data_IF_529331558360
#
_entry.id   IF_529331558360
#
_cell.length_a   1.000
_cell.length_b   1.000
_cell.length_c   1.000
_cell.angle_alpha   90.00
_cell.angle_beta   90.00
_cell.angle_gamma   90.00
#
_symmetry.space_group_name_H-M   'P 1'
#
loop_
_entity.id
_entity.type
_entity.pdbx_description
1 polymer ?
#
# COMPACT_ATOMS: atom_id res chain seq x y z
N UNK A 1 -13.39 34.64 -36.07
CA UNK A 1 -12.57 33.58 -35.42
C UNK A 1 -13.08 33.12 -35.05
N UNK A 2 -13.95 31.74 -34.56
CA UNK A 2 -14.96 30.95 -33.79
C UNK A 2 -13.59 30.76 -32.78
N UNK A 3 -14.08 30.40 -31.50
CA UNK A 3 -13.76 30.51 -30.40
C UNK A 3 -13.21 29.04 -30.13
N UNK A 4 -12.38 28.94 -29.78
CA UNK A 4 -11.57 26.92 -29.74
C UNK A 4 -12.79 26.32 -29.12
N UNK A 5 -13.33 25.51 -29.68
CA UNK A 5 -13.59 24.16 -29.25
C UNK A 5 -13.00 23.81 -27.79
N UNK A 6 -13.84 24.13 -26.66
CA UNK A 6 -12.86 23.41 -25.73
C UNK A 6 -13.77 21.93 -25.86
N UNK A 7 -12.13 21.33 -25.63
CA UNK A 7 -12.63 19.61 -25.78
C UNK A 7 -13.67 19.14 -25.12
N UNK A 8 -14.47 18.85 -25.80
CA UNK A 8 -15.89 18.09 -24.63
C UNK A 8 -15.22 16.81 -23.96
N UNK A 9 -14.60 16.43 -23.42
CA UNK A 9 -14.35 14.94 -22.85
C UNK A 9 -15.61 14.26 -22.78
N UNK A 10 -15.17 12.83 -23.35
CA UNK A 10 -16.30 12.28 -24.06
C UNK A 10 -16.70 11.65 -21.96
N UNK A 11 -17.76 11.19 -22.03
CA UNK A 11 -18.05 10.85 -20.70
C UNK A 11 -17.41 8.89 -20.16
N UNK A 12 -17.06 9.09 -19.41
CA UNK A 12 -16.28 7.53 -18.97
C UNK A 12 -17.68 6.33 -19.55
N UNK A 13 -17.28 5.62 -19.79
CA UNK A 13 -18.18 4.47 -20.25
C UNK A 13 -18.51 3.84 -18.77
N UNK A 14 -19.48 3.27 -18.54
CA UNK A 14 -20.43 2.94 -17.84
C UNK A 14 -19.34 1.62 -17.20
N UNK A 15 -18.87 0.60 -18.45
CA UNK A 15 -17.99 -0.40 -17.72
C UNK A 15 -16.56 0.08 -16.72
N UNK A 16 -16.30 1.25 -17.14
CA UNK A 16 -15.25 2.03 -16.39
C UNK A 16 -15.42 2.22 -15.26
N UNK A 17 -17.08 3.01 -15.42
CA UNK A 17 -17.24 3.07 -13.85
C UNK A 17 -17.38 2.07 -12.57
N UNK A 18 -18.26 1.07 -13.24
CA UNK A 18 -18.48 -0.09 -12.58
C UNK A 18 -17.24 -0.24 -11.97
N UNK A 19 -16.01 -0.85 -12.70
CA UNK A 19 -14.70 -1.28 -12.85
C UNK A 19 -14.26 -0.40 -11.35
N UNK A 20 -13.96 0.52 -11.78
CA UNK A 20 -13.89 1.90 -10.74
C UNK A 20 -14.24 1.46 -9.03
N UNK A 21 -15.55 1.23 -9.55
CA UNK A 21 -16.33 1.19 -8.10
C UNK A 21 -15.98 -0.21 -7.43
N UNK A 22 -15.92 -1.40 -7.97
CA UNK A 22 -15.83 -2.92 -7.35
C UNK A 22 -14.45 -2.70 -7.36
N UNK A 23 -12.97 -1.81 -8.05
CA UNK A 23 -11.76 -1.75 -8.00
C UNK A 23 -11.21 -1.42 -6.61
N UNK A 24 -11.49 0.16 -6.39
CA UNK A 24 -11.59 1.13 -5.67
C UNK A 24 -12.36 0.72 -4.27
N UNK A 25 -13.60 -0.02 -4.01
CA UNK A 25 -14.48 -0.92 -3.08
C UNK A 25 -13.08 -2.06 -2.42
N UNK A 26 -12.89 -2.63 -3.09
CA UNK A 26 -12.47 -3.88 -3.24
C UNK A 26 -10.88 -3.11 -2.14
N UNK A 27 -10.05 -2.62 -2.65
CA UNK A 27 -8.67 -2.04 -1.99
C UNK A 27 -9.22 -1.48 -0.96
N UNK A 28 -10.01 -0.20 -1.11
CA UNK A 28 -9.98 0.80 0.22
C UNK A 28 -10.61 -0.53 1.57
N UNK A 29 -11.18 -1.46 1.28
CA UNK A 29 -12.16 -2.37 1.89
C UNK A 29 -11.00 -3.37 2.85
N UNK A 30 -10.03 -4.28 1.54
CA UNK A 30 -9.33 -5.38 2.02
C UNK A 30 -8.27 -4.31 2.84
N UNK A 31 -7.52 -3.02 2.61
CA UNK A 31 -6.49 -2.20 2.76
C UNK A 31 -7.14 -1.69 4.45
N UNK A 32 -8.16 -1.46 5.05
CA UNK A 32 -8.68 -0.84 6.05
C UNK A 32 -8.91 -2.11 7.13
N UNK A 33 -8.92 -2.82 6.71
CA UNK A 33 -9.46 -4.04 7.57
C UNK A 33 -8.02 -5.17 7.70
N UNK A 34 -7.09 -4.88 7.02
CA UNK A 34 -5.86 -5.37 7.41
C UNK A 34 -5.24 -4.66 8.49
N UNK A 35 -5.21 -3.27 8.20
CA UNK A 35 -4.94 -2.17 9.49
C UNK A 35 -5.29 -2.76 10.41
N UNK A 36 -6.75 -2.50 10.73
CA UNK A 36 -7.37 -3.28 11.85
C UNK A 36 -6.72 -4.70 12.41
N UNK A 37 -6.84 -5.29 11.39
CA UNK A 37 -6.57 -6.80 12.52
C UNK A 37 -4.77 -6.45 12.47
N UNK A 38 -3.99 -5.94 11.60
CA UNK A 38 -2.65 -5.57 12.17
C UNK A 38 -1.93 -5.07 13.17
N UNK A 39 -3.02 -4.24 13.94
CA UNK A 39 -3.20 -3.52 15.33
C UNK A 39 -3.32 -3.75 16.00
N UNK A 40 -4.22 -4.72 15.87
CA UNK A 40 -4.42 -6.21 17.12
C UNK A 40 -3.57 -7.24 17.05
N UNK A 41 -3.11 -7.71 15.84
CA UNK A 41 -1.74 -8.55 15.73
C UNK A 41 -0.37 -7.77 16.91
N UNK A 42 -0.22 -6.90 16.49
CA UNK A 42 0.90 -5.84 16.85
C UNK A 42 0.55 -5.85 18.82
N UNK A 43 -0.66 -5.82 18.86
CA UNK A 43 -0.69 -5.00 20.39
C UNK A 43 -1.06 -6.63 20.96
N UNK A 44 -1.27 -7.74 20.22
CA UNK A 44 -1.01 -8.98 21.31
C UNK A 44 0.43 -9.39 20.88
N UNK A 45 0.98 -9.43 20.01
CA UNK A 45 2.61 -10.04 19.57
C UNK A 45 3.14 -9.38 18.94
N UNK A 46 3.97 -8.40 19.27
CA UNK A 46 4.81 -7.24 18.65
C UNK A 46 6.27 -7.95 18.27
N UNK A 47 6.52 -7.74 16.75
CA UNK A 47 7.53 -8.22 16.47
C UNK A 47 9.07 -7.24 16.91
N UNK A 48 8.90 -6.82 17.88
CA UNK A 48 10.18 -5.88 18.59
C UNK A 48 10.82 -6.88 19.34
N UNK A 49 12.38 -7.00 19.03
CA UNK A 49 12.92 -7.57 19.95
C UNK A 49 13.26 -6.98 20.64
N UNK A 50 13.35 -7.14 22.39
CA UNK A 50 14.03 -6.90 23.17
C UNK A 50 14.58 -8.63 23.81
N UNK A 51 15.91 -8.99 23.99
CA UNK A 51 16.58 -9.87 23.82
C UNK A 51 16.20 -10.64 25.51
N UNK A 52 15.54 -10.13 26.37
CA UNK A 52 15.18 -10.81 27.59
C UNK A 52 13.91 -11.41 27.86
N UNK A 53 13.02 -11.35 26.46
CA UNK A 53 11.74 -12.01 26.59
C UNK A 53 11.70 -13.10 24.97
N UNK A 54 12.42 -13.07 24.80
CA UNK A 54 12.60 -13.82 22.99
C UNK A 54 11.71 -15.20 23.05
N UNK A 55 11.54 -16.11 24.09
CA UNK A 55 10.45 -16.96 24.19
C UNK A 55 9.11 -16.83 23.98
N UNK A 56 9.22 -15.76 25.02
CA UNK A 56 7.48 -15.04 25.46
C UNK A 56 7.09 -14.57 24.14
N UNK A 57 7.97 -13.66 23.57
CA UNK A 57 7.32 -13.34 21.78
C UNK A 57 7.17 -14.37 20.59
N UNK A 58 7.84 -15.31 20.97
CA UNK A 58 7.39 -16.37 20.11
C UNK A 58 6.66 -17.18 20.41
N UNK A 59 5.78 -17.37 21.98
CA UNK A 59 4.65 -17.86 22.20
C UNK A 59 3.65 -17.08 22.02
N UNK A 60 3.73 -15.89 21.98
CA UNK A 60 3.10 -14.74 21.74
C UNK A 60 2.56 -14.63 20.18
N UNK A 61 3.56 -14.54 19.35
CA UNK A 61 3.79 -14.97 17.51
C UNK A 61 3.13 -16.10 17.76
N UNK A 62 3.13 -17.51 18.10
CA UNK A 62 2.26 -18.35 18.00
C UNK A 62 0.90 -18.30 18.60
N UNK A 63 0.07 -17.44 19.58
CA UNK A 63 -0.84 -17.34 19.49
C UNK A 63 -1.63 -16.45 18.60
N UNK A 64 -0.82 -15.64 17.92
CA UNK A 64 -1.48 -14.63 16.85
C UNK A 64 -1.18 -15.12 15.75
N UNK A 65 -0.89 -16.46 15.13
CA UNK A 65 -0.37 -16.34 13.90
C UNK A 65 -1.53 -16.38 12.89
N UNK A 66 -3.11 -17.22 13.81
CA UNK A 66 -3.84 -16.89 12.47
C UNK A 66 -4.59 -15.29 12.37
N UNK A 67 -4.08 -14.49 13.03
CA UNK A 67 -4.50 -12.82 12.98
C UNK A 67 -3.04 -12.39 11.47
N UNK A 68 -1.41 -12.85 12.44
CA UNK A 68 -1.04 -12.87 11.13
C UNK A 68 -1.35 -12.85 9.50
N UNK A 69 -1.89 -14.64 9.50
CA UNK A 69 -2.46 -14.89 8.51
C UNK A 69 -3.59 -14.27 7.89
N UNK A 70 -4.23 -13.83 8.42
CA UNK A 70 -5.69 -12.61 7.73
C UNK A 70 -5.06 -11.45 7.66
N UNK A 71 -4.42 -10.78 8.38
CA UNK A 71 -3.71 -8.95 7.99
C UNK A 71 -3.25 -9.41 6.27
N UNK A 72 -2.13 -10.84 6.33
CA UNK A 72 -1.04 -10.60 4.85
C UNK A 72 -2.07 -10.96 4.17
N UNK A 73 -3.46 -11.61 4.41
CA UNK A 73 -4.28 -11.96 3.67
C UNK A 73 -4.68 -10.83 3.28
N UNK A 74 -4.97 -9.86 3.53
CA UNK A 74 -5.99 -8.71 3.64
C UNK A 74 -5.04 -7.73 2.35
N UNK A 75 -3.83 -7.57 3.07
CA UNK A 75 -2.91 -6.46 2.20
C UNK A 75 -2.57 -7.34 0.81
N UNK A 76 -2.51 -8.91 0.84
CA UNK A 76 -2.17 -9.28 -0.41
C UNK A 76 -3.13 -8.96 -1.26
N UNK A 77 -4.44 -8.73 -0.96
CA UNK A 77 -5.49 -8.60 -2.19
C UNK A 77 -5.79 -7.12 -2.14
N UNK A 78 -5.15 -6.27 -1.69
CA UNK A 78 -5.08 -4.59 -1.37
C UNK A 78 -3.85 -4.29 -2.66
N UNK A 79 -2.46 -5.29 -2.39
CA UNK A 79 -1.37 -4.96 -3.45
C UNK A 79 -1.91 -5.58 -4.25
N UNK A 80 -2.48 -6.76 -5.25
CA UNK A 80 -3.21 -6.97 -6.14
C UNK A 80 -4.16 -6.04 -6.96
N UNK A 81 -4.65 -4.77 -5.83
CA UNK A 81 -5.53 -4.31 -6.34
C UNK A 81 -4.69 -2.81 -6.59
N UNK A 82 -3.90 -2.64 -5.93
CA UNK A 82 -2.71 -1.87 -6.00
C UNK A 82 -2.08 -1.84 -7.55
N UNK A 83 -1.53 -2.86 -7.74
CA UNK A 83 -1.01 -3.49 -9.18
C UNK A 83 -1.98 -3.36 -10.55
N UNK A 84 -3.04 -3.40 -10.22
CA UNK A 84 -4.44 -2.78 -11.27
C UNK A 84 -4.54 -1.42 -11.15
N UNK A 85 -4.34 -0.86 -10.32
CA UNK A 85 -4.70 0.47 -10.24
C UNK A 85 -4.15 2.00 -11.15
N UNK A 86 -3.25 1.62 -11.48
CA UNK A 86 -2.25 2.27 -12.60
C UNK A 86 -3.11 1.84 -14.11
N UNK A 87 -3.83 0.49 -14.43
CA UNK A 87 -4.36 0.37 -15.37
C UNK A 87 -5.90 1.29 -15.42
N UNK A 88 -6.59 1.18 -13.83
CA UNK A 88 -7.40 1.99 -13.59
C UNK A 88 -7.04 3.27 -14.54
N UNK A 89 -6.27 4.14 -13.89
CA UNK A 89 -6.19 5.49 -13.81
C UNK A 89 -5.24 5.39 -15.49
N UNK A 90 -4.49 5.16 -15.77
CA UNK A 90 -4.66 5.44 -17.73
C UNK A 90 -5.65 5.09 -18.61
N UNK A 91 -6.57 4.14 -18.12
CA UNK A 91 -8.00 3.97 -19.20
C UNK A 91 -8.69 5.55 -18.61
N UNK A 92 -9.01 5.97 -18.00
CA UNK A 92 -9.83 7.49 -17.36
C UNK A 92 -8.28 8.25 -17.60
N UNK A 93 -7.51 8.46 -17.31
CA UNK A 93 -6.74 9.71 -17.65
C UNK A 93 -5.97 9.85 -19.13
N UNK A 94 -5.59 8.93 -19.48
CA UNK A 94 -5.17 8.96 -20.89
C UNK A 94 -5.08 7.86 -21.54
N UNK A 95 -6.45 7.29 -22.13
CA UNK A 95 -6.76 6.07 -23.00
C UNK A 95 -6.20 5.90 -23.98
N UNK A 96 -5.74 7.08 -24.96
CA UNK A 96 -5.14 6.69 -25.80
C UNK A 96 -3.28 5.92 -25.83
N UNK A 97 -2.99 6.36 -24.21
CA UNK A 97 -2.15 6.03 -23.93
C UNK A 97 -1.00 7.40 -24.36
N UNK A 98 0.58 7.02 -23.29
CA UNK A 98 1.59 7.67 -23.95
C UNK A 98 2.79 7.30 -22.69
N UNK A 99 3.99 8.05 -22.80
CA UNK A 99 5.40 7.28 -21.79
C UNK A 99 4.63 7.85 -20.52
N UNK A 100 4.10 8.91 -20.00
CA UNK A 100 3.72 8.93 -18.58
C UNK A 100 2.85 8.20 -17.77
N UNK A 101 1.68 7.77 -18.95
CA UNK A 101 0.68 6.96 -18.41
C UNK A 101 1.03 5.33 -18.58
N UNK A 102 2.32 5.09 -19.22
CA UNK A 102 3.06 4.20 -19.27
C UNK A 102 3.67 3.59 -18.15
N UNK A 103 4.79 4.85 -17.98
CA UNK A 103 5.45 4.61 -16.19
C UNK A 103 4.79 4.61 -15.02
N UNK A 104 3.52 5.87 -15.20
CA UNK A 104 2.05 5.51 -14.13
C UNK A 104 2.28 4.15 -13.94
N UNK A 105 1.71 3.49 -15.01
CA UNK A 105 1.38 2.03 -14.74
C UNK A 105 1.95 0.97 -14.62
N UNK A 106 3.70 1.09 -14.54
CA UNK A 106 4.36 0.21 -14.73
C UNK A 106 4.81 0.28 -13.35
N UNK A 107 4.79 1.54 -12.48
CA UNK A 107 4.90 1.75 -11.08
C UNK A 107 3.95 1.62 -10.16
N UNK A 108 3.26 1.49 -10.76
CA UNK A 108 1.86 1.24 -9.61
C UNK A 108 1.68 -0.63 -9.67
N UNK A 109 2.29 -1.35 -11.05
CA UNK A 109 1.99 -2.39 -10.70
C UNK A 109 3.38 -3.01 -10.05
N UNK A 110 4.31 -2.21 -10.28
CA UNK A 110 6.21 -2.55 -9.39
C UNK A 110 5.52 -2.27 -7.85
N UNK A 111 5.03 -1.19 -7.73
CA UNK A 111 4.65 -1.20 -6.37
C UNK A 111 3.85 -2.13 -5.61
N UNK A 112 2.53 -2.95 -6.14
CA UNK A 112 1.61 -3.61 -5.84
C UNK A 112 2.80 -5.24 -6.23
N UNK A 113 3.46 -5.07 -6.88
CA UNK A 113 4.02 -6.71 -6.42
C UNK A 113 5.01 -6.61 -5.63
N UNK A 114 5.74 -5.93 -5.22
CA UNK A 114 6.43 -5.85 -4.48
C UNK A 114 5.98 -5.98 -2.51
N UNK A 115 4.63 -5.18 -2.49
CA UNK A 115 3.92 -5.13 -1.79
C UNK A 115 3.25 -6.74 -1.73
N UNK A 116 3.08 -7.51 -2.43
CA UNK A 116 2.58 -8.85 -2.79
C UNK A 116 3.85 -9.79 -2.51
N UNK A 117 4.94 -9.65 -2.84
CA UNK A 117 6.36 -10.43 -2.30
C UNK A 117 6.35 -9.75 -0.70
N UNK A 118 6.31 -8.73 0.00
CA UNK A 118 6.07 -8.66 1.21
C UNK A 118 5.16 -9.67 1.81
N UNK A 119 3.80 -9.50 1.53
CA UNK A 119 2.71 -10.46 2.18
C UNK A 119 2.80 -11.68 2.00
N UNK A 120 3.07 -12.25 0.72
CA UNK A 120 3.59 -13.68 0.64
C UNK A 120 4.91 -14.26 1.83
N UNK A 121 6.12 -12.98 2.10
CA UNK A 121 6.60 -13.18 2.84
C UNK A 121 6.28 -13.75 4.46
N UNK A 122 5.37 -12.86 4.88
CA UNK A 122 4.79 -12.35 6.20
C UNK A 122 4.16 -13.94 5.82
N UNK A 123 3.03 -14.19 5.59
CA UNK A 123 1.92 -15.26 5.18
C UNK A 123 2.83 -16.92 5.07
N UNK A 124 4.30 -17.02 4.60
CA UNK A 124 4.94 -17.63 4.89
C UNK A 124 5.86 -18.11 6.52
N UNK A 125 5.80 -16.72 7.10
CA UNK A 125 6.54 -16.12 8.27
C UNK A 125 5.41 -16.59 9.41
N UNK A 126 3.95 -16.38 8.78
CA UNK A 126 2.86 -16.72 9.79
C UNK A 126 2.53 -18.13 9.89
N UNK A 127 3.20 -19.13 8.86
CA UNK A 127 3.07 -20.61 9.15
C UNK A 127 4.11 -20.80 9.67
N UNK A 128 5.68 -20.36 9.67
CA UNK A 128 6.80 -20.56 10.89
C UNK A 128 6.08 -20.42 12.10
N UNK A 129 5.62 -19.30 12.78
CA UNK A 129 5.14 -19.54 13.92
C UNK A 129 4.44 -20.74 13.84
N UNK A 130 3.72 -21.08 13.72
CA UNK A 130 2.53 -22.29 13.83
C UNK A 130 3.51 -23.03 14.37
N UNK A 131 4.75 -23.57 13.61
CA UNK A 131 5.29 -24.87 13.83
C UNK A 131 6.67 -25.13 15.00
N UNK A 132 6.38 -25.80 16.39
CA UNK A 132 6.99 -26.12 17.48
C UNK A 132 8.51 -26.36 17.30
N UNK A 133 9.02 -27.17 16.29
CA UNK A 133 10.12 -27.78 15.52
C UNK A 133 11.09 -26.34 15.38
N UNK A 134 10.72 -25.34 14.74
CA UNK A 134 11.50 -24.97 13.81
C UNK A 134 12.17 -23.68 14.27
N UNK A 135 12.27 -23.14 15.51
CA UNK A 135 12.41 -22.23 16.35
C UNK A 135 12.35 -22.60 17.71
N UNK A 136 12.93 -23.51 17.52
CA UNK A 136 13.67 -24.04 18.90
C UNK A 136 14.81 -23.01 19.81
N UNK A 137 15.40 -22.97 19.22
CA UNK A 137 17.19 -21.79 19.67
C UNK A 137 16.77 -20.32 19.51
N UNK A 138 17.23 -19.29 20.28
CA UNK A 138 16.87 -18.26 20.77
C UNK A 138 17.99 -17.74 19.69
N UNK A 139 19.07 -18.13 19.30
CA UNK A 139 20.01 -17.06 18.10
C UNK A 139 19.03 -17.29 16.54
N UNK A 140 18.22 -18.66 16.44
CA UNK A 140 17.58 -18.38 15.50
C UNK A 140 16.67 -17.42 15.13
N UNK A 141 15.93 -17.65 16.37
CA UNK A 141 14.45 -17.03 16.02
C UNK A 141 14.64 -15.40 15.67
N UNK A 142 15.71 -15.20 16.47
CA UNK A 142 16.36 -13.37 16.64
C UNK A 142 17.27 -13.17 15.16
N UNK A 143 17.64 -14.09 14.50
CA UNK A 143 18.37 -13.97 12.81
C UNK A 143 17.17 -13.31 12.26
N UNK A 144 15.91 -14.86 12.34
CA UNK A 144 14.60 -14.90 11.59
C UNK A 144 14.45 -13.35 11.35
N UNK A 145 13.79 -13.34 12.90
CA UNK A 145 12.58 -12.22 12.90
C UNK A 145 13.33 -10.71 12.44
N UNK A 146 14.79 -10.82 12.84
CA UNK A 146 15.79 -9.95 11.64
C UNK A 146 15.67 -9.46 10.21
N UNK A 147 15.65 -10.57 10.01
CA UNK A 147 15.56 -10.91 8.53
C UNK A 147 14.15 -10.50 7.99
N UNK A 148 13.22 -10.83 8.92
CA UNK A 148 11.79 -10.62 8.25
C UNK A 148 11.55 -9.24 8.39
N UNK A 149 11.72 -8.52 9.14
CA UNK A 149 11.27 -7.25 9.45
C UNK A 149 12.28 -6.46 8.43
N UNK A 150 13.94 -6.31 7.99
CA UNK A 150 14.38 -6.24 7.28
C UNK A 150 13.97 -6.09 6.17
N UNK A 151 13.77 -7.19 5.29
CA UNK A 151 13.17 -7.24 3.92
C UNK A 151 11.77 -6.49 3.79
N UNK A 152 10.89 -6.90 4.88
CA UNK A 152 10.17 -6.46 4.86
C UNK A 152 10.17 -4.69 4.85
N UNK A 153 10.46 -4.59 5.56
CA UNK A 153 10.40 -2.57 5.98
C UNK A 153 11.11 -2.36 4.20
N UNK A 154 12.45 -3.29 3.50
CA UNK A 154 12.56 -2.15 2.11
C UNK A 154 11.74 -2.82 0.98
N UNK A 155 11.43 -3.54 1.25
CA UNK A 155 9.81 -3.95 0.32
C UNK A 155 9.18 -2.82 0.74
N UNK A 156 8.33 -2.42 1.33
CA UNK A 156 7.52 -1.51 1.68
C UNK A 156 7.81 -0.02 1.57
N UNK A 157 9.17 0.17 1.74
CA UNK A 157 9.72 1.53 1.15
C UNK A 157 9.34 1.87 0.15
N UNK A 158 10.34 0.67 -0.95
CA UNK A 158 10.10 1.00 -2.29
C UNK A 158 8.93 0.78 -2.88
N UNK A 159 7.69 -0.01 -2.28
CA UNK A 159 6.38 0.01 -2.87
C UNK A 159 6.00 1.25 -2.61
N UNK A 160 6.01 2.34 -1.42
CA UNK A 160 5.64 3.21 -0.96
C UNK A 160 6.22 4.76 -1.91
N UNK A 161 7.52 4.48 -2.38
CA UNK A 161 8.67 5.06 -3.06
C UNK A 161 7.66 5.14 -4.65
N UNK A 162 6.99 4.17 -5.06
CA UNK A 162 7.11 4.05 -6.20
C UNK A 162 5.48 4.27 -6.67
N UNK A 163 4.48 4.08 -5.48
CA UNK A 163 3.11 4.42 -5.48
C UNK A 163 3.11 6.04 -5.60
N UNK A 164 4.05 6.16 -4.83
CA UNK A 164 4.53 8.09 -4.89
C UNK A 164 4.82 9.00 -6.02
N UNK A 165 5.97 7.95 -7.02
CA UNK A 165 6.08 8.51 -8.30
C UNK A 165 5.04 8.22 -9.11
N UNK A 166 4.18 6.77 -8.86
CA UNK A 166 3.69 6.56 -9.69
C UNK A 166 2.02 7.83 -9.80
N UNK A 167 1.92 8.17 -8.48
CA UNK A 167 0.60 9.64 -8.28
C UNK A 167 0.88 10.83 -8.55
N UNK A 168 2.29 10.84 -8.75
CA UNK A 168 3.16 12.51 -9.21
C UNK A 168 2.86 12.21 -10.64
N UNK A 169 3.14 11.34 -11.36
CA UNK A 169 2.70 11.08 -12.60
C UNK A 169 1.21 11.22 -12.72
N UNK A 170 0.43 10.70 -11.71
CA UNK A 170 -1.13 11.29 -12.44
C UNK A 170 -1.83 12.18 -12.53
N UNK A 171 -0.86 13.29 -11.45
CA UNK A 171 -1.53 14.54 -11.02
C UNK A 171 -1.24 15.58 -12.64
N UNK A 172 -0.17 15.24 -13.68
CA UNK A 172 -0.13 16.11 -14.77
C UNK A 172 -0.99 15.28 -15.72
N UNK A 173 -1.17 14.11 -15.30
CA UNK A 173 -2.24 13.77 -15.96
C UNK A 173 -3.88 13.89 -16.50
N UNK A 174 -3.87 13.59 -14.92
CA UNK A 174 -5.42 14.29 -14.66
C UNK A 174 -6.03 15.87 -15.03
N UNK A 175 -4.52 17.31 -14.89
CA UNK A 175 -4.69 18.20 -15.46
C UNK A 175 -4.74 18.26 -16.86
N UNK A 176 -3.97 17.41 -17.60
CA UNK A 176 -4.24 17.22 -19.14
C UNK A 176 -5.56 16.85 -19.02
N UNK A 177 -6.05 15.86 -18.54
CA UNK A 177 -7.60 14.82 -18.71
C UNK A 177 -8.63 15.83 -18.37
N UNK A 178 -8.47 17.15 -17.48
CA UNK A 178 -9.42 17.91 -17.10
C UNK A 178 -10.09 17.60 -15.53
N UNK A 179 -9.23 16.73 -15.01
CA UNK A 179 -9.79 16.18 -13.49
C UNK A 179 -9.88 17.36 -12.84
N UNK A 180 -10.95 17.37 -11.74
CA UNK A 180 -11.20 18.37 -10.16
C UNK A 180 -9.84 18.56 -9.63
N UNK A 181 -9.88 20.45 -9.67
CA UNK A 181 -8.38 20.78 -9.03
C UNK A 181 -8.15 20.29 -7.58
N UNK A 182 -8.98 19.69 -6.69
CA UNK A 182 -9.24 19.63 -5.24
C UNK A 182 -8.59 17.93 -5.83
N UNK A 183 -8.98 17.52 -6.67
CA UNK A 183 -8.67 15.50 -6.66
C UNK A 183 -7.12 15.61 -6.99
N UNK A 184 -6.72 16.17 -7.82
CA UNK A 184 -5.29 16.65 -8.08
C UNK A 184 -4.23 17.22 -7.09
N UNK A 185 -4.88 18.04 -6.52
CA UNK A 185 -4.14 18.74 -5.33
C UNK A 185 -3.89 17.50 -4.10
N UNK A 186 -5.20 16.52 -3.88
CA UNK A 186 -5.00 15.57 -3.10
C UNK A 186 -4.13 14.56 -3.64
N UNK A 187 -3.90 14.25 -4.41
CA UNK A 187 -3.18 13.33 -5.08
C UNK A 187 -1.77 13.47 -5.08
N UNK A 188 -1.59 14.62 -4.90
CA UNK A 188 -0.01 14.88 -5.00
C UNK A 188 0.65 15.41 -3.42
N UNK A 189 -0.68 15.51 -2.92
CA UNK A 189 -0.38 15.12 -0.90
C UNK A 189 -0.12 13.91 -1.11
N UNK A 190 -1.11 12.80 -1.15
CA UNK A 190 -0.78 11.51 -1.08
C UNK A 190 0.31 11.12 -1.64
N UNK A 191 1.01 11.59 -3.08
CA UNK A 191 2.09 11.14 -3.30
C UNK A 191 3.68 11.21 -2.39
N UNK A 192 2.91 12.48 -1.77
CA UNK A 192 4.59 13.34 -1.01
C UNK A 192 4.33 12.71 0.79
N UNK A 193 3.30 11.96 0.67
CA UNK A 193 2.68 11.45 2.10
C UNK A 193 3.61 9.74 2.01
N UNK A 194 3.28 9.48 0.57
CA UNK A 194 3.94 7.94 0.63
C UNK A 194 5.33 8.05 0.01
N UNK A 195 6.00 9.08 -0.31
CA UNK A 195 7.23 9.20 0.06
C UNK A 195 8.25 9.35 1.30
N UNK A 196 7.10 10.49 1.82
CA UNK A 196 7.48 11.12 3.36
C UNK A 196 7.58 9.12 3.86
N UNK A 197 6.52 8.38 4.12
CA UNK A 197 6.46 6.95 4.98
C UNK A 197 8.10 6.32 4.51
N UNK A 198 8.22 6.09 2.93
CA UNK A 198 8.94 5.36 2.00
C UNK A 198 10.64 6.13 3.02
N UNK A 199 10.65 7.19 3.10
CA UNK A 199 11.45 7.52 3.84
C UNK A 199 11.92 7.62 5.59
N UNK A 200 10.81 7.53 6.45
CA UNK A 200 11.09 7.42 7.56
C UNK A 200 11.22 5.76 7.88
N UNK A 201 9.92 4.82 7.09
CA UNK A 201 11.07 3.21 6.67
C UNK A 201 12.44 2.86 6.35
N UNK A 202 13.02 3.54 5.26
CA UNK A 202 14.59 3.97 5.27
C UNK A 202 15.35 3.71 6.34
N UNK A 203 14.89 5.08 6.86
CA UNK A 203 15.26 5.55 8.48
C UNK A 203 15.62 4.79 9.57
N UNK A 204 14.32 4.52 9.61
CA UNK A 204 14.15 3.17 10.68
C UNK A 204 14.74 1.98 10.74
N UNK A 205 14.87 1.53 9.58
CA UNK A 205 15.96 0.26 9.08
C UNK A 205 17.45 0.78 9.16
N UNK A 206 17.76 1.75 8.39
CA UNK A 206 19.26 2.33 8.87
C UNK A 206 19.67 2.36 10.50
N UNK A 207 18.77 3.13 11.37
CA UNK A 207 19.41 3.60 12.14
C UNK A 207 18.97 2.61 14.08
N UNK A 208 17.95 1.21 13.24
CA UNK A 208 17.34 0.76 13.94
C UNK A 208 16.59 1.20 15.29
N UNK A 209 15.71 2.97 15.14
CA UNK A 209 15.49 3.81 15.79
C UNK A 209 14.40 2.87 16.32
N UNK A 210 13.64 2.51 17.22
CA UNK A 210 12.97 2.61 17.96
C UNK A 210 11.20 3.43 17.46
N UNK A 211 11.59 4.95 18.40
CA UNK A 211 11.02 5.58 17.63
C UNK A 211 10.53 6.09 15.91
N UNK A 212 11.39 5.81 15.10
CA UNK A 212 11.56 5.86 13.49
C UNK A 212 10.65 4.21 12.91
N UNK A 213 10.37 3.40 13.79
CA UNK A 213 9.86 2.15 13.85
C UNK A 213 8.33 2.58 13.87
N UNK A 214 8.03 2.97 15.27
CA UNK A 214 6.32 3.48 15.75
C UNK A 214 5.98 4.68 14.48
N UNK A 215 6.78 5.57 14.13
CA UNK A 215 6.41 6.20 13.18
C UNK A 215 5.95 5.50 11.78
N UNK A 216 6.71 4.56 11.73
CA UNK A 216 6.69 3.94 10.08
C UNK A 216 5.29 3.28 10.00
N UNK A 217 5.05 2.63 11.42
CA UNK A 217 3.50 2.19 11.63
C UNK A 217 2.58 2.70 11.52
N UNK A 218 2.75 4.20 12.33
CA UNK A 218 1.36 4.91 12.54
C UNK A 218 1.06 5.72 10.76
N UNK A 219 2.49 6.31 10.21
CA UNK A 219 2.26 7.00 9.04
C UNK A 219 1.80 5.92 8.00
N UNK A 220 2.32 4.44 7.83
CA UNK A 220 2.12 3.48 7.13
C UNK A 220 1.37 2.55 6.94
N UNK A 221 1.19 2.11 8.20
CA UNK A 221 -0.04 1.07 8.07
C UNK A 221 -1.58 1.64 9.03
N UNK A 222 -1.33 2.86 9.54
CA UNK A 222 -2.59 3.45 9.45
C UNK A 222 -2.89 4.38 8.85
N UNK A 223 -1.77 5.83 8.59
CA UNK A 223 -2.24 6.48 7.54
C UNK A 223 -2.19 6.26 6.26
N UNK A 224 -1.47 5.75 5.46
CA UNK A 224 -1.44 5.70 4.29
C UNK A 224 -3.20 4.78 3.80
N UNK A 225 -3.37 3.98 4.49
CA UNK A 225 -4.74 2.91 4.30
C UNK A 225 -6.14 4.03 4.83
N UNK A 226 -5.96 4.96 5.29
CA UNK A 226 -7.37 6.00 5.70
C UNK A 226 -6.95 6.79 4.38
N UNK A 227 -5.66 7.76 4.02
CA UNK A 227 -5.84 8.55 2.75
C UNK A 227 -6.05 7.81 1.58
N UNK A 228 -5.38 6.58 1.49
CA UNK A 228 -5.30 6.20 0.26
C UNK A 228 -7.19 5.70 0.14
N UNK A 229 -7.77 5.48 1.31
CA UNK A 229 -9.77 5.09 1.32
C UNK A 229 -9.91 6.76 0.72
N UNK A 230 -9.81 7.61 1.47
CA UNK A 230 -10.59 8.73 1.24
C UNK A 230 -10.20 9.38 -0.13
N UNK A 231 -8.88 9.11 -0.74
CA UNK A 231 -8.73 9.32 -2.30
C UNK A 231 -9.38 8.42 -3.30
N UNK A 232 -9.31 6.93 -3.03
CA UNK A 232 -9.83 6.16 -3.54
C UNK A 232 -11.53 6.78 -4.12
N UNK A 233 -12.19 6.81 -2.26
CA UNK A 233 -13.63 7.54 -2.51
C UNK A 233 -13.77 9.05 -3.37
N UNK A 234 -12.92 9.85 -3.29
CA UNK A 234 -12.60 10.77 -4.33
C UNK A 234 -12.78 10.70 -5.66
N UNK A 235 -11.71 9.79 -5.83
CA UNK A 235 -11.77 9.01 -7.13
C UNK A 235 -12.52 8.67 -8.36
N UNK A 236 -13.62 8.09 -7.29
CA UNK A 236 -15.09 7.43 -7.51
C UNK A 236 -16.07 8.02 -7.56
N UNK A 237 -15.79 9.24 -6.91
CA UNK A 237 -16.52 10.08 -7.63
C UNK A 237 -16.51 11.34 -8.75
N UNK A 238 -15.45 11.26 -8.57
CA UNK A 238 -14.52 12.59 -10.41
C UNK A 238 -15.12 11.56 -11.45
N UNK A 239 -14.61 10.22 -11.43
CA UNK A 239 -14.86 9.33 -12.41
C UNK A 239 -16.62 9.20 -12.53
N UNK A 240 -17.55 9.69 -11.80
CA UNK A 240 -19.05 9.67 -11.76
C UNK A 240 -19.33 10.78 -12.29
N UNK A 241 -18.67 12.09 -11.68
CA UNK A 241 -19.12 13.52 -12.60
C UNK A 241 -19.17 13.53 -13.76
N UNK A 242 -18.10 12.69 -14.43
CA UNK A 242 -17.41 13.30 -15.65
C UNK A 242 -18.79 12.30 -16.57
N UNK A 243 -19.77 11.39 -16.15
CA UNK A 243 -20.67 11.07 -17.17
C UNK A 243 -22.06 11.55 -17.04
#
# INVERSE_FOLDING_TARGET
>A
MSPPVLNQREPASDDLQAFAMIHGTVLAMSWLLATIVALYAYATAPMAMDGAALQETMAALRRAWPWYTVCYGLFLVADCAIALLGVLLMAWLAPHGGYRAWTMAVLFALAGMLGLVMDVTMLTAAQLFRSPSLLGDATTIAVVLGWLNATTAWFSAASFALSGGASLLAAPLAACAGAGRRWIAFTRILAFYQLLVSAIIVAATLTAAAALGWLAVIFGVVGTPILASLWLVSLMREIRHEA
#
